data_IF_935195765231
#
_entry.id   IF_935195765231
#
_cell.length_a   1.000
_cell.length_b   1.000
_cell.length_c   1.000
_cell.angle_alpha   90.00
_cell.angle_beta   90.00
_cell.angle_gamma   90.00
#
_symmetry.space_group_name_H-M   'P 1'
#
loop_
_entity.id
_entity.type
_entity.pdbx_description
1 polymer ?
#
# COMPACT_ATOMS: atom_id res chain seq x y z
N UNK A 1 -57.14 -11.43 -25.57
CA UNK A 1 -57.45 -10.43 -26.60
C UNK A 1 -56.15 -9.46 -26.17
N UNK A 2 -55.38 -8.89 -26.79
CA UNK A 2 -54.28 -7.92 -26.41
C UNK A 2 -54.42 -6.64 -26.49
N UNK A 3 -54.27 -5.57 -25.94
CA UNK A 3 -52.67 -5.08 -25.12
C UNK A 3 -52.84 -4.23 -24.34
N UNK A 4 -52.01 -3.84 -23.35
CA UNK A 4 -50.69 -3.14 -23.15
C UNK A 4 -50.50 -1.59 -23.24
N UNK A 5 -50.48 -0.86 -22.10
CA UNK A 5 -49.23 0.07 -21.89
C UNK A 5 -49.55 0.86 -20.56
N UNK A 6 -48.35 0.05 -19.44
CA UNK A 6 -47.29 1.16 -19.13
C UNK A 6 -47.64 2.53 -18.33
N UNK A 7 -47.34 3.08 -17.35
CA UNK A 7 -46.59 3.66 -16.58
C UNK A 7 -46.42 3.66 -15.28
N UNK A 8 -45.23 3.45 -14.42
CA UNK A 8 -45.23 3.63 -13.20
C UNK A 8 -44.26 3.69 -12.27
N UNK A 9 -42.89 4.40 -12.69
CA UNK A 9 -41.81 4.42 -11.93
C UNK A 9 -41.53 5.11 -10.63
N UNK A 10 -40.91 4.14 -9.61
CA UNK A 10 -40.26 4.67 -8.33
C UNK A 10 -39.06 4.09 -8.33
N UNK A 11 -38.01 4.44 -9.03
CA UNK A 11 -36.79 3.99 -9.07
C UNK A 11 -36.29 4.45 -7.42
N UNK A 12 -36.43 3.00 -6.58
CA UNK A 12 -35.52 3.56 -5.09
C UNK A 12 -34.00 3.58 -5.31
N UNK A 13 -33.83 4.20 -5.58
CA UNK A 13 -31.99 4.56 -5.58
C UNK A 13 -31.37 4.89 -4.15
N UNK A 14 -31.28 3.66 -3.34
CA UNK A 14 -30.29 3.82 -2.32
C UNK A 14 -28.81 4.02 -2.93
N UNK A 15 -28.52 4.92 -2.74
CA UNK A 15 -27.29 5.86 -2.74
C UNK A 15 -27.06 5.37 -1.69
N UNK A 16 -26.88 3.65 -1.28
CA UNK A 16 -25.57 3.92 -0.44
C UNK A 16 -24.00 3.98 -0.56
N UNK A 17 -23.86 5.43 -0.46
CA UNK A 17 -22.58 6.54 -0.14
C UNK A 17 -22.10 5.64 1.13
N UNK A 18 -21.67 4.45 1.05
CA UNK A 18 -20.47 3.99 2.04
C UNK A 18 -19.43 4.65 1.93
N UNK A 19 -19.22 5.90 2.62
CA UNK A 19 -17.79 6.43 2.67
C UNK A 19 -16.57 5.33 3.44
N UNK A 20 -16.45 4.63 1.77
CA UNK A 20 -15.43 3.92 2.33
C UNK A 20 -14.26 5.09 2.54
N UNK A 21 -13.65 4.85 4.15
CA UNK A 21 -12.17 4.43 4.32
C UNK A 21 -11.24 3.78 2.92
N UNK A 22 -11.03 3.97 1.73
CA UNK A 22 -10.43 3.39 0.90
C UNK A 22 -9.22 2.32 1.90
N UNK A 23 -9.58 1.55 2.08
CA UNK A 23 -8.47 0.67 2.47
C UNK A 23 -7.30 0.63 1.07
N UNK A 24 -6.03 1.11 1.31
CA UNK A 24 -4.93 1.23 0.86
C UNK A 24 -5.08 -0.69 0.07
N UNK A 25 -5.14 -0.77 -1.00
CA UNK A 25 -5.08 -2.11 -1.77
C UNK A 25 -3.93 -2.74 -1.38
N UNK A 26 -3.83 -3.72 -0.72
CA UNK A 26 -2.41 -4.70 -0.53
C UNK A 26 -2.61 -6.41 -0.77
N UNK A 27 -1.69 -6.85 -1.38
CA UNK A 27 -1.37 -8.23 -1.59
C UNK A 27 0.21 -8.77 -0.94
N UNK A 28 -0.15 -10.16 -0.57
CA UNK A 28 0.95 -10.53 0.24
C UNK A 28 1.70 -11.36 -1.10
N UNK A 29 3.03 -10.82 -1.45
CA UNK A 29 3.82 -11.83 -2.58
C UNK A 29 5.20 -12.07 -1.53
N UNK A 30 5.76 -13.47 -2.00
CA UNK A 30 6.86 -13.60 -1.40
C UNK A 30 7.50 -12.99 0.04
N UNK A 31 6.42 -13.78 0.77
CA UNK A 31 6.30 -12.58 2.15
C UNK A 31 6.38 -11.41 2.70
N UNK A 32 6.33 -10.63 1.58
CA UNK A 32 5.96 -8.92 1.78
C UNK A 32 4.88 -8.68 1.56
N UNK A 33 4.32 -7.67 2.47
CA UNK A 33 2.84 -7.33 2.33
C UNK A 33 2.88 -5.57 0.96
N UNK A 34 3.10 -5.76 0.13
CA UNK A 34 3.09 -4.51 -0.57
C UNK A 34 1.75 -3.89 -1.13
N UNK A 35 1.93 -2.71 -0.64
CA UNK A 35 0.59 -1.91 -0.97
C UNK A 35 0.24 -0.43 -1.40
N UNK A 36 -0.26 -0.10 -2.11
CA UNK A 36 -0.47 0.92 -3.01
C UNK A 36 -1.28 1.57 -2.45
N UNK A 37 -1.02 3.58 -2.84
CA UNK A 37 -1.85 4.78 -2.87
C UNK A 37 -2.06 5.29 -3.67
N UNK A 38 -3.43 5.65 -4.60
CA UNK A 38 -3.26 6.75 -4.96
C UNK A 38 -2.31 8.01 -4.82
N UNK A 39 -1.92 8.59 -5.28
CA UNK A 39 -0.98 9.84 -5.09
C UNK A 39 -1.51 10.96 -6.13
N UNK A 40 -2.18 10.85 -7.03
CA UNK A 40 -2.75 11.64 -8.15
C UNK A 40 -3.13 13.51 -7.89
N UNK A 41 -3.02 13.04 -6.57
CA UNK A 41 -3.65 14.96 -5.77
C UNK A 41 -2.05 15.45 -5.81
N UNK A 42 -1.40 15.03 -6.18
CA UNK A 42 0.13 15.50 -6.15
C UNK A 42 0.22 16.04 -7.68
N UNK A 43 -0.23 15.54 -8.57
CA UNK A 43 -0.41 16.21 -10.07
C UNK A 43 -1.23 17.33 -10.14
N UNK A 44 -2.29 17.46 -9.17
CA UNK A 44 -3.07 18.15 -9.29
C UNK A 44 -2.75 19.95 -8.55
N UNK A 45 -1.84 19.52 -7.75
CA UNK A 45 -0.62 20.54 -6.71
C UNK A 45 0.09 21.04 -7.84
N UNK A 46 0.98 20.07 -8.83
CA UNK A 46 1.70 20.39 -10.24
C UNK A 46 1.25 20.55 -11.31
N UNK A 47 0.67 20.61 -12.05
CA UNK A 47 -0.19 20.57 -13.00
C UNK A 47 1.08 20.28 -14.61
N UNK A 48 1.13 19.10 -14.91
CA UNK A 48 2.12 19.35 -16.24
C UNK A 48 3.58 19.15 -15.56
N UNK A 49 3.55 18.71 -14.18
CA UNK A 49 4.94 18.18 -13.53
C UNK A 49 5.10 16.89 -13.61
N UNK A 50 4.86 15.82 -13.93
CA UNK A 50 4.45 14.02 -14.14
C UNK A 50 3.89 14.45 -15.47
N UNK A 51 4.34 13.56 -16.44
CA UNK A 51 4.12 12.91 -17.43
C UNK A 51 2.99 11.59 -17.50
N UNK A 52 1.81 12.08 -17.82
CA UNK A 52 0.62 10.76 -17.73
C UNK A 52 0.09 10.73 -18.94
N UNK A 53 -0.33 9.76 -19.41
CA UNK A 53 -1.19 9.44 -20.52
C UNK A 53 -2.52 9.23 -19.84
N UNK A 54 -3.76 9.47 -20.78
CA UNK A 54 -5.22 9.53 -20.27
C UNK A 54 -5.19 8.20 -19.61
N UNK A 55 -5.58 8.12 -18.76
CA UNK A 55 -6.33 6.90 -17.92
C UNK A 55 -5.11 6.25 -16.59
N UNK A 56 -3.79 7.49 -16.68
CA UNK A 56 -3.00 6.84 -15.34
C UNK A 56 -3.00 7.89 -14.57
N UNK A 57 -2.53 7.21 -13.55
CA UNK A 57 -2.56 7.43 -11.89
C UNK A 57 -1.09 7.37 -11.14
N UNK A 58 -0.77 8.30 -10.66
CA UNK A 58 0.40 7.80 -9.80
C UNK A 58 -0.18 7.48 -8.85
N UNK A 59 0.76 6.40 -8.43
CA UNK A 59 0.82 5.27 -7.42
C UNK A 59 2.04 5.18 -6.36
N UNK A 60 1.78 5.85 -4.79
CA UNK A 60 2.73 5.48 -4.12
C UNK A 60 3.09 4.08 -3.84
N UNK A 61 3.81 3.24 -3.28
CA UNK A 61 4.08 1.85 -3.17
C UNK A 61 5.05 1.52 -2.01
N UNK A 62 4.48 1.17 -0.85
CA UNK A 62 5.11 0.90 -0.02
C UNK A 62 4.96 -0.71 0.39
N UNK A 63 6.24 -1.46 1.37
CA UNK A 63 6.06 -2.64 1.57
C UNK A 63 6.09 -2.69 3.48
N UNK A 64 5.52 -3.73 3.52
CA UNK A 64 5.98 -4.37 5.38
C UNK A 64 6.40 -5.30 5.06
N UNK A 65 6.92 -6.01 5.81
CA UNK A 65 7.52 -7.01 6.33
C UNK A 65 6.53 -7.32 7.60
N UNK A 66 6.20 -8.65 7.63
CA UNK A 66 5.50 -9.08 9.06
C UNK A 66 6.19 -10.06 9.22
N UNK A 67 7.67 -10.10 9.80
CA UNK A 67 8.40 -10.94 10.42
C UNK A 67 8.16 -11.31 11.52
N UNK A 68 8.43 -13.20 11.91
CA UNK A 68 7.79 -13.47 12.76
C UNK A 68 8.89 -13.68 13.37
N UNK A 69 9.01 -13.24 15.53
CA UNK A 69 10.17 -13.81 16.00
C UNK A 69 9.43 -14.43 17.20
N UNK A 70 10.04 -14.74 18.84
CA UNK A 70 9.98 -15.50 19.50
C UNK A 70 10.79 -14.41 21.07
N UNK A 71 9.53 -14.09 21.81
CA UNK A 71 10.51 -13.31 23.26
C UNK A 71 10.57 -14.15 24.35
N UNK A 72 11.26 -13.92 24.60
CA UNK A 72 11.98 -14.53 26.29
C UNK A 72 10.74 -15.69 27.02
N UNK A 73 9.37 -14.80 26.86
CA UNK A 73 8.46 -15.67 27.65
C UNK A 73 8.18 -16.59 26.83
N UNK A 74 8.58 -17.01 25.39
CA UNK A 74 8.31 -17.97 25.09
C UNK A 74 7.22 -17.47 23.61
N UNK A 75 6.42 -16.33 23.64
CA UNK A 75 5.51 -15.87 23.09
C UNK A 75 5.63 -15.39 21.70
N UNK A 76 5.05 -15.85 20.58
CA UNK A 76 5.63 -15.62 18.77
C UNK A 76 4.31 -14.72 18.71
N UNK A 77 5.62 -13.51 18.08
CA UNK A 77 4.76 -12.47 17.23
C UNK A 77 5.19 -12.05 16.22
N UNK A 78 4.15 -11.72 15.33
CA UNK A 78 4.03 -11.46 14.22
C UNK A 78 4.24 -9.52 14.12
N UNK A 79 5.41 -9.08 13.77
CA UNK A 79 6.01 -7.71 13.88
C UNK A 79 4.84 -6.63 13.44
N UNK A 80 4.13 -6.11 13.85
CA UNK A 80 3.52 -4.71 13.37
C UNK A 80 3.31 -4.16 14.23
N UNK A 81 2.73 -2.36 13.93
CA UNK A 81 2.98 -1.41 14.53
C UNK A 81 2.46 -1.40 15.97
N UNK A 82 1.39 -2.16 16.69
CA UNK A 82 0.56 -2.69 17.78
C UNK A 82 1.23 -3.84 18.52
N UNK A 83 2.00 -4.57 17.70
CA UNK A 83 1.90 -6.33 18.51
C UNK A 83 2.74 -6.18 19.80
N UNK A 84 3.07 -5.32 20.18
CA UNK A 84 4.01 -5.10 21.27
C UNK A 84 3.11 -4.48 22.68
N UNK A 85 1.85 -3.80 22.32
CA UNK A 85 1.06 -3.29 23.03
C UNK A 85 0.36 -3.81 24.34
N UNK A 86 0.23 -5.36 24.14
CA UNK A 86 -0.43 -6.37 25.11
C UNK A 86 0.74 -5.88 25.91
N UNK A 87 1.52 -5.77 25.91
CA UNK A 87 2.98 -5.97 27.16
C UNK A 87 3.31 -4.34 27.49
N UNK A 88 2.15 -3.61 27.04
CA UNK A 88 2.25 -2.21 28.29
C UNK A 88 1.96 -2.32 29.55
N UNK A 89 2.71 -1.67 30.55
CA UNK A 89 3.00 -1.78 31.98
C UNK A 89 3.27 -3.21 32.39
N UNK A 90 3.81 -3.96 31.64
CA UNK A 90 4.71 -5.39 31.73
C UNK A 90 5.94 -4.81 32.46
N UNK A 91 6.44 -5.32 33.85
CA UNK A 91 7.83 -5.12 35.00
C UNK A 91 8.54 -6.02 34.53
N UNK A 92 8.63 -6.94 33.80
CA UNK A 92 9.29 -7.84 33.00
C UNK A 92 10.44 -7.25 31.93
N UNK A 93 9.92 -6.46 31.47
CA UNK A 93 10.41 -5.43 30.29
C UNK A 93 10.56 -5.92 28.48
N UNK A 94 9.03 -7.33 28.51
CA UNK A 94 8.64 -7.76 27.58
C UNK A 94 8.31 -6.70 26.71
N UNK A 95 7.96 -5.84 26.58
CA UNK A 95 7.80 -4.49 25.88
C UNK A 95 8.91 -4.01 25.16
N UNK A 96 9.78 -3.36 26.01
CA UNK A 96 11.20 -3.23 25.31
C UNK A 96 11.79 -4.39 24.40
N UNK A 97 11.85 -5.84 24.63
CA UNK A 97 12.54 -6.67 24.25
C UNK A 97 11.59 -6.86 22.90
N UNK A 98 10.07 -6.94 22.70
CA UNK A 98 9.44 -6.90 21.85
C UNK A 98 9.24 -6.09 20.77
N UNK A 99 9.59 -4.70 21.01
CA UNK A 99 10.13 -3.77 20.05
C UNK A 99 11.32 -3.72 19.45
N UNK A 100 12.00 -4.08 20.53
CA UNK A 100 13.95 -4.31 19.82
C UNK A 100 13.86 -5.74 18.57
N UNK A 101 13.54 -6.24 19.22
CA UNK A 101 13.52 -7.71 18.14
C UNK A 101 12.51 -7.12 17.38
N UNK A 102 11.20 -6.68 17.13
CA UNK A 102 10.57 -6.48 16.10
C UNK A 102 11.08 -5.80 15.09
N UNK A 103 11.88 -4.68 15.39
CA UNK A 103 12.89 -3.76 14.68
C UNK A 103 13.81 -4.11 14.14
N UNK A 104 14.90 -5.50 14.75
CA UNK A 104 15.87 -5.92 13.69
C UNK A 104 15.14 -7.14 13.03
N UNK A 105 14.01 -7.54 13.38
CA UNK A 105 13.31 -8.70 12.21
C UNK A 105 12.72 -7.75 11.16
N UNK A 106 12.71 -6.58 11.29
CA UNK A 106 12.07 -6.22 10.17
C UNK A 106 13.48 -5.34 8.80
N UNK A 107 14.62 -5.02 9.97
CA UNK A 107 15.64 -4.42 9.11
C UNK A 107 16.04 -5.56 8.65
N UNK A 108 15.95 -6.78 9.55
CA UNK A 108 16.73 -7.73 8.38
C UNK A 108 15.89 -8.70 7.21
N UNK A 109 14.51 -8.58 7.72
CA UNK A 109 13.74 -8.56 6.36
C UNK A 109 13.81 -7.41 5.08
N UNK A 110 13.94 -6.18 5.33
CA UNK A 110 13.87 -5.56 4.53
C UNK A 110 15.02 -5.31 3.50
N UNK A 111 16.43 -5.87 4.52
CA UNK A 111 17.55 -5.86 3.69
C UNK A 111 17.27 -6.76 3.22
N UNK A 112 16.53 -8.04 2.80
CA UNK A 112 16.89 -9.15 1.47
C UNK A 112 15.70 -8.27 0.36
N UNK A 113 15.13 -7.90 0.74
CA UNK A 113 14.44 -7.15 -0.56
C UNK A 113 14.94 -5.97 -1.43
N UNK A 114 15.96 -6.76 -2.14
CA UNK A 114 16.79 -5.40 -2.98
C UNK A 114 15.72 -4.24 -3.80
N UNK A 115 16.03 -3.51 -3.98
CA UNK A 115 14.96 -2.27 -4.52
C UNK A 115 14.76 -2.99 -6.13
N UNK A 116 14.99 -3.30 -6.41
CA UNK A 116 14.62 -3.83 -7.93
C UNK A 116 13.83 -5.11 -7.37
N UNK A 117 13.77 -6.05 -6.50
CA UNK A 117 12.59 -7.11 -6.25
C UNK A 117 11.93 -6.00 -5.78
N UNK A 118 11.81 -5.39 -5.10
CA UNK A 118 10.93 -5.04 -4.75
C UNK A 118 9.84 -3.95 -5.93
N UNK A 119 10.44 -3.52 -6.96
CA UNK A 119 9.54 -3.47 -7.84
C UNK A 119 8.72 -4.37 -8.65
N UNK A 120 9.92 -5.70 -8.49
CA UNK A 120 8.97 -6.76 -9.49
C UNK A 120 7.99 -7.30 -8.53
N UNK A 121 8.09 -7.26 -7.02
CA UNK A 121 7.03 -8.15 -6.26
C UNK A 121 5.92 -7.42 -6.12
N UNK A 122 5.84 -5.93 -6.41
CA UNK A 122 4.59 -4.68 -6.43
C UNK A 122 4.22 -5.36 -7.73
N UNK A 123 4.73 -5.17 -9.22
CA UNK A 123 4.25 -5.77 -10.30
C UNK A 123 3.39 -7.10 -10.40
N UNK A 124 3.94 -7.43 -9.45
CA UNK A 124 2.39 -8.88 -9.26
C UNK A 124 1.70 -8.96 -8.27
N UNK A 125 1.89 -7.62 -6.91
CA UNK A 125 0.82 -7.83 -6.62
C UNK A 125 -0.16 -6.84 -7.26
N UNK A 126 -0.17 -5.96 -8.10
CA UNK A 126 -1.33 -5.46 -8.43
C UNK A 126 -1.66 -5.95 -9.45
N UNK A 127 -0.68 -7.53 -10.35
CA UNK A 127 -1.68 -8.12 -11.42
C UNK A 127 -2.53 -9.57 -10.32
N UNK A 128 -2.20 -9.61 -9.00
CA UNK A 128 -2.39 -10.62 -8.23
C UNK A 128 -4.19 -9.76 -7.89
N UNK A 129 -3.89 -8.36 -7.84
CA UNK A 129 -4.99 -7.45 -6.83
C UNK A 129 -6.46 -7.73 -8.04
N UNK A 130 -5.68 -7.17 -9.02
CA UNK A 130 -6.43 -7.09 -10.55
C UNK A 130 -7.38 -6.25 -10.64
N UNK A 131 -7.44 -5.11 -9.86
CA UNK A 131 -8.73 -4.00 -10.48
C UNK A 131 -7.57 -3.35 -10.69
N UNK A 132 -6.33 -2.95 -10.74
CA UNK A 132 -5.64 -1.88 -11.88
C UNK A 132 -4.42 -2.49 -12.99
N UNK A 133 -4.30 -2.02 -13.62
CA UNK A 133 -3.25 -2.37 -15.01
C UNK A 133 -1.70 -1.72 -14.08
N UNK A 134 -0.92 -2.55 -14.27
CA UNK A 134 0.26 -2.06 -14.02
C UNK A 134 1.22 -1.51 -15.20
N UNK A 135 1.35 -0.49 -15.41
CA UNK A 135 2.06 0.45 -16.49
C UNK A 135 3.48 0.44 -16.69
N UNK A 136 3.83 0.40 -15.42
CA UNK A 136 5.36 0.69 -15.33
C UNK A 136 6.16 1.33 -14.10
N UNK A 137 7.02 1.31 -13.78
CA UNK A 137 8.52 1.57 -12.96
C UNK A 137 9.18 2.55 -14.07
N UNK A 138 9.83 3.95 -13.57
CA UNK A 138 10.65 4.56 -14.11
C UNK A 138 11.39 5.42 -12.97
N UNK A 139 12.67 5.33 -13.25
CA UNK A 139 13.06 5.69 -12.03
C UNK A 139 13.18 7.66 -12.02
N UNK A 140 13.21 8.07 -13.66
CA UNK A 140 13.13 9.68 -13.27
C UNK A 140 11.82 10.40 -13.01
N UNK A 141 10.64 9.57 -13.24
CA UNK A 141 9.35 9.69 -12.88
C UNK A 141 8.84 9.67 -11.53
N UNK A 142 9.78 8.83 -10.58
CA UNK A 142 10.02 8.64 -9.12
C UNK A 142 10.36 8.90 -8.53
N UNK A 143 11.63 9.99 -8.78
CA UNK A 143 12.58 10.85 -8.22
C UNK A 143 12.06 12.00 -8.49
N UNK A 144 10.99 12.51 -9.82
CA UNK A 144 10.03 13.90 -9.61
C UNK A 144 9.02 13.85 -8.95
N UNK A 145 8.57 12.77 -8.59
CA UNK A 145 7.32 12.42 -7.64
C UNK A 145 7.51 12.60 -6.45
N UNK A 146 8.57 12.10 -5.99
CA UNK A 146 9.11 12.41 -4.93
C UNK A 146 9.66 13.97 -4.56
N UNK A 147 10.22 14.70 -5.19
CA UNK A 147 10.56 15.81 -5.34
C UNK A 147 9.33 16.98 -5.15
N UNK A 148 8.27 16.64 -5.96
CA UNK A 148 7.16 17.17 -6.21
C UNK A 148 6.53 17.03 -4.92
N UNK A 149 5.87 16.20 -4.28
CA UNK A 149 5.23 15.61 -3.16
C UNK A 149 5.84 15.78 -1.94
N UNK A 150 7.21 16.43 -1.51
CA UNK A 150 7.95 16.34 -0.66
C UNK A 150 7.77 15.55 0.67
N UNK A 151 7.63 13.76 -0.28
CA UNK A 151 7.28 12.55 0.23
C UNK A 151 8.29 11.72 0.92
N UNK A 152 9.57 11.91 0.09
CA UNK A 152 10.82 11.24 0.31
C UNK A 152 11.70 11.29 0.00
N UNK A 153 12.79 11.21 0.59
CA UNK A 153 14.46 11.27 0.21
C UNK A 153 14.77 10.70 -1.29
N UNK A 154 15.33 10.71 -1.66
CA UNK A 154 15.87 9.92 -2.97
C UNK A 154 16.32 8.29 -3.10
N UNK A 155 16.65 9.09 -1.70
CA UNK A 155 17.74 7.63 -1.05
C UNK A 155 16.92 6.39 -0.63
N UNK A 156 15.45 7.04 -0.05
CA UNK A 156 14.13 5.92 0.64
C UNK A 156 13.94 4.81 -0.64
N UNK A 157 14.56 3.60 -0.13
CA UNK A 157 14.15 2.17 -0.96
C UNK A 157 12.67 1.73 -0.19
N UNK A 158 11.94 1.97 1.14
CA UNK A 158 11.06 1.62 1.78
C UNK A 158 9.89 2.22 0.78
N UNK A 159 9.70 2.99 -0.30
CA UNK A 159 8.82 3.13 -1.09
C UNK A 159 9.55 3.64 -2.30
N UNK A 160 8.53 3.54 -3.29
CA UNK A 160 8.86 4.22 -4.92
C UNK A 160 7.04 4.81 -5.29
N UNK A 161 7.54 5.53 -6.16
CA UNK A 161 5.83 5.63 -7.39
C UNK A 161 6.47 5.08 -8.18
N UNK A 162 5.13 4.40 -8.73
CA UNK A 162 4.54 4.14 -10.46
C UNK A 162 3.70 4.25 -11.01
N UNK A 163 3.16 4.87 -12.27
CA UNK A 163 2.05 4.52 -12.83
C UNK A 163 1.41 2.91 -12.71
N UNK A 164 -0.17 3.54 -12.62
CA UNK A 164 -0.89 2.59 -12.57
C UNK A 164 -2.26 2.87 -13.85
N UNK A 165 -3.06 2.19 -14.23
CA UNK A 165 -4.29 2.46 -15.07
C UNK A 165 -5.49 1.87 -14.14
N UNK A 166 -6.51 2.09 -13.91
CA UNK A 166 -7.18 1.60 -12.87
C UNK A 166 -8.72 2.21 -13.35
N UNK A 167 -9.59 0.92 -13.47
CA UNK A 167 -11.05 1.42 -13.70
C UNK A 167 -12.26 1.86 -13.06
#
# INVERSE_FOLDING_TARGET
MFRIFASGLVLSVVVAACSSVSESPSQNVDGFNIFWKDFGKISSVHPGSLELNAGEGIYMFGRTSAPTYTLSNGDVIVHNYNSCDKYTGDPSGLYAECWNKGVRAENAASSRLSFAKFVEVAEVAVRREGSCQWVGYDRAFDLQARSIGLVASSKDERLFFAKLRCG
#
